data_IF_461590871846
#
_entry.id   IF_461590871846
#
_cell.length_a   1.000
_cell.length_b   1.000
_cell.length_c   1.000
_cell.angle_alpha   90.00
_cell.angle_beta   90.00
_cell.angle_gamma   90.00
#
_symmetry.space_group_name_H-M   'P 1'
#
loop_
_entity.id
_entity.type
_entity.pdbx_description
1 polymer ?
#
# COMPACT_ATOMS: atom_id res chain seq x y z
N UNK A 1 5.74 -5.63 -19.18
CA UNK A 1 6.28 -5.08 -17.67
C UNK A 1 5.78 -4.13 -17.27
N UNK A 2 5.41 -3.69 -16.24
CA UNK A 2 5.04 -2.33 -15.74
C UNK A 2 6.01 -1.14 -15.72
N UNK A 3 5.61 0.05 -16.44
CA UNK A 3 6.68 1.33 -16.52
C UNK A 3 6.45 2.02 -14.99
N UNK A 4 7.54 2.76 -15.17
CA UNK A 4 7.78 3.42 -13.40
C UNK A 4 6.79 4.43 -13.32
N UNK A 5 6.67 4.64 -14.35
CA UNK A 5 5.63 6.21 -14.72
C UNK A 5 4.02 5.49 -14.33
N UNK A 6 3.54 4.43 -14.92
CA UNK A 6 2.48 3.87 -14.61
C UNK A 6 1.83 3.58 -12.92
N UNK A 7 3.25 2.60 -12.42
CA UNK A 7 3.06 2.74 -10.88
C UNK A 7 3.25 3.98 -9.90
N UNK A 8 3.96 4.98 -10.59
CA UNK A 8 3.66 5.86 -9.69
C UNK A 8 2.01 6.65 -9.50
N UNK A 9 1.25 6.34 -10.47
CA UNK A 9 -0.15 7.13 -10.55
C UNK A 9 -1.27 6.05 -10.56
N UNK A 10 -0.72 4.53 -10.20
CA UNK A 10 -1.51 3.28 -10.05
C UNK A 10 -2.47 3.52 -8.89
N UNK A 11 -1.93 4.22 -7.59
CA UNK A 11 -2.60 4.16 -6.23
C UNK A 11 -3.82 5.04 -6.29
N UNK A 12 -3.59 6.16 -7.10
CA UNK A 12 -3.98 7.44 -6.92
C UNK A 12 -5.59 7.76 -6.69
N UNK A 13 -6.14 6.71 -7.38
CA UNK A 13 -7.85 7.27 -7.03
C UNK A 13 -7.72 6.48 -5.55
N UNK A 14 -7.80 5.19 -5.49
CA UNK A 14 -7.37 4.59 -4.03
C UNK A 14 -7.13 5.81 -2.86
N UNK A 15 -6.02 6.45 -3.34
CA UNK A 15 -5.70 7.35 -2.43
C UNK A 15 -6.58 8.62 -1.95
N UNK A 16 -7.10 8.95 -3.29
CA UNK A 16 -8.64 9.87 -2.75
C UNK A 16 -9.68 9.16 -1.77
N UNK A 17 -9.88 8.31 -2.77
CA UNK A 17 -10.75 7.46 -1.36
C UNK A 17 -10.51 7.67 0.28
N UNK A 18 -9.24 7.11 0.46
CA UNK A 18 -8.78 6.89 1.79
C UNK A 18 -9.04 8.66 2.71
N UNK A 19 -7.98 9.95 1.88
CA UNK A 19 -8.04 11.11 1.80
C UNK A 19 -9.83 11.43 2.36
N UNK A 20 -10.47 11.06 1.57
CA UNK A 20 -12.11 11.43 1.76
C UNK A 20 -12.84 11.28 3.20
N UNK A 21 -12.68 9.95 3.18
CA UNK A 21 -12.54 9.12 4.66
C UNK A 21 -12.43 9.63 5.79
N UNK A 22 -10.57 10.21 5.65
CA UNK A 22 -9.97 10.49 6.54
C UNK A 22 -10.81 12.29 7.50
N UNK A 23 -11.40 12.93 6.32
CA UNK A 23 -11.83 14.16 6.30
C UNK A 23 -13.41 14.09 6.89
N UNK A 24 -13.87 13.38 6.92
CA UNK A 24 -15.17 12.88 7.30
C UNK A 24 -15.06 12.22 8.61
N UNK A 25 -14.33 11.49 8.96
CA UNK A 25 -13.67 10.90 10.23
C UNK A 25 -13.35 12.72 11.03
N UNK A 26 -12.23 12.86 10.48
CA UNK A 26 -11.89 14.16 11.50
C UNK A 26 -13.35 14.70 12.03
N UNK A 27 -13.90 15.30 10.53
CA UNK A 27 -15.33 16.69 10.68
C UNK A 27 -16.14 15.75 11.78
N UNK A 28 -16.28 14.09 11.86
CA UNK A 28 -17.43 14.38 12.67
C UNK A 28 -17.09 13.95 14.02
N UNK A 29 -15.64 14.03 14.50
CA UNK A 29 -15.18 13.86 15.67
C UNK A 29 -15.11 15.36 16.56
N UNK A 30 -14.82 16.20 15.33
CA UNK A 30 -14.88 17.47 15.83
C UNK A 30 -16.20 17.72 16.10
N UNK A 31 -17.24 17.73 15.74
CA UNK A 31 -18.54 18.37 16.17
C UNK A 31 -19.16 17.25 17.24
N UNK A 32 -18.80 16.08 17.57
CA UNK A 32 -18.83 15.89 18.58
C UNK A 32 -18.36 16.40 19.70
N UNK A 33 -17.30 16.21 19.90
CA UNK A 33 -16.68 17.37 20.89
C UNK A 33 -17.20 18.74 20.75
N UNK A 34 -17.21 19.59 19.95
CA UNK A 34 -18.15 20.87 19.93
C UNK A 34 -19.56 20.88 20.57
N UNK A 35 -20.18 19.69 20.51
CA UNK A 35 -21.45 19.56 21.35
C UNK A 35 -21.43 18.85 22.40
N UNK A 36 -20.48 19.14 23.08
CA UNK A 36 -20.40 19.01 24.90
C UNK A 36 -20.91 19.97 25.71
N UNK A 37 -21.74 19.35 26.25
CA UNK A 37 -22.42 21.15 27.40
C UNK A 37 -21.17 20.92 28.72
N UNK A 38 -20.86 19.96 28.88
CA UNK A 38 -20.40 20.18 30.70
C UNK A 38 -19.01 18.85 30.54
N UNK A 39 -18.40 19.08 31.31
CA UNK A 39 -17.21 18.76 31.41
C UNK A 39 -16.71 18.60 33.01
N UNK A 40 -17.91 18.24 34.08
CA UNK A 40 -17.86 17.96 35.49
C UNK A 40 -17.16 16.18 35.86
N UNK A 41 -16.63 16.40 36.65
CA UNK A 41 -16.40 14.81 37.01
C UNK A 41 -17.30 14.14 37.99
N UNK A 42 -18.28 14.11 37.18
CA UNK A 42 -19.23 13.07 38.07
C UNK A 42 -19.34 12.18 37.21
N UNK A 43 -20.16 10.60 37.93
CA UNK A 43 -20.15 9.43 37.27
C UNK A 43 -20.78 9.56 35.85
N UNK A 44 -22.12 10.74 35.94
CA UNK A 44 -22.31 11.00 34.82
C UNK A 44 -21.73 11.50 33.35
N UNK A 45 -20.75 12.11 33.31
CA UNK A 45 -19.44 12.30 32.71
C UNK A 45 -18.71 11.04 32.86
N UNK A 46 -18.31 10.04 33.22
CA UNK A 46 -17.35 8.82 32.78
C UNK A 46 -18.82 8.17 31.78
N UNK A 47 -19.86 8.18 32.21
CA UNK A 47 -20.81 7.40 31.47
C UNK A 47 -20.89 7.98 29.95
N UNK A 48 -20.94 9.17 30.42
CA UNK A 48 -21.44 9.48 28.94
C UNK A 48 -19.91 9.77 27.88
N UNK A 49 -18.68 9.74 28.43
CA UNK A 49 -17.33 9.82 27.53
C UNK A 49 -17.28 8.33 27.09
N UNK A 50 -17.52 7.02 27.90
CA UNK A 50 -17.57 6.04 27.39
C UNK A 50 -18.54 5.95 26.55
N UNK A 51 -19.91 6.07 26.44
CA UNK A 51 -20.40 6.15 25.36
C UNK A 51 -19.87 7.00 24.22
N UNK A 52 -19.61 7.86 24.15
CA UNK A 52 -19.24 8.70 23.10
C UNK A 52 -17.96 8.13 22.29
N UNK A 53 -16.76 7.75 23.37
CA UNK A 53 -15.79 6.74 22.42
C UNK A 53 -15.85 5.75 21.98
N UNK A 54 -17.24 4.32 21.89
CA UNK A 54 -17.73 3.49 21.54
C UNK A 54 -18.65 3.95 20.18
N UNK A 55 -19.29 4.96 20.39
CA UNK A 55 -20.09 5.45 19.64
C UNK A 55 -18.97 6.14 18.10
N UNK A 56 -18.00 6.94 18.48
CA UNK A 56 -16.78 6.93 17.81
C UNK A 56 -16.51 5.93 16.98
N UNK A 57 -16.22 4.91 17.41
CA UNK A 57 -15.88 3.54 17.45
C UNK A 57 -16.32 3.24 16.70
N UNK A 58 -17.56 2.91 16.79
CA UNK A 58 -18.43 2.39 15.93
C UNK A 58 -18.89 2.78 14.39
N UNK A 59 -18.74 4.29 14.56
CA UNK A 59 -19.12 5.10 13.07
C UNK A 59 -17.92 5.10 12.46
N UNK A 60 -16.36 5.35 13.20
CA UNK A 60 -15.50 5.16 12.43
C UNK A 60 -15.27 3.74 11.45
N UNK A 61 -15.48 2.64 11.92
CA UNK A 61 -15.47 1.55 11.84
C UNK A 61 -16.81 1.71 10.09
N UNK A 62 -17.63 2.01 10.47
CA UNK A 62 -18.80 1.82 9.70
C UNK A 62 -18.26 2.84 8.21
N UNK A 63 -18.02 4.08 8.26
CA UNK A 63 -16.94 4.85 7.64
C UNK A 63 -16.72 3.95 6.57
N UNK A 64 -14.82 3.50 7.70
CA UNK A 64 -13.99 2.35 7.03
C UNK A 64 -14.26 1.15 6.15
N UNK A 65 -15.44 0.85 6.74
CA UNK A 65 -16.16 -0.53 6.03
C UNK A 65 -16.39 -0.21 4.73
N UNK A 66 -16.84 0.71 4.46
CA UNK A 66 -17.31 1.23 3.40
C UNK A 66 -16.43 2.12 2.28
N UNK A 67 -15.60 2.69 2.89
CA UNK A 67 -14.30 2.81 2.22
C UNK A 67 -13.37 1.50 1.33
N UNK A 68 -13.41 0.47 2.62
CA UNK A 68 -12.77 -0.59 2.13
C UNK A 68 -13.40 -1.19 0.95
N UNK A 69 -14.88 -1.13 1.17
CA UNK A 69 -15.67 -2.24 -0.01
C UNK A 69 -15.33 -1.54 -1.66
N UNK A 70 -15.35 0.14 -1.41
CA UNK A 70 -15.27 0.60 -2.70
C UNK A 70 -13.31 0.43 -3.34
N UNK A 71 -12.70 0.11 -1.86
CA UNK A 71 -11.35 0.19 -2.28
C UNK A 71 -10.89 -1.39 -3.05
N UNK A 72 -12.01 -2.22 -2.39
CA UNK A 72 -12.00 -3.30 -3.26
C UNK A 72 -11.87 -3.91 -4.32
N UNK A 73 -12.89 -3.21 -4.82
CA UNK A 73 -13.41 -2.83 -6.45
C UNK A 73 -12.43 -2.43 -7.21
N UNK A 74 -11.63 -1.09 -6.95
CA UNK A 74 -10.83 -0.33 -7.58
C UNK A 74 -9.70 -1.08 -7.44
N UNK A 75 -9.08 -1.45 -6.58
CA UNK A 75 -7.99 -2.61 -6.54
C UNK A 75 -8.23 -3.77 -7.47
N UNK A 76 -9.49 -4.56 -7.61
CA UNK A 76 -9.91 -5.64 -8.58
C UNK A 76 -9.52 -4.69 -9.91
N UNK A 77 -10.15 -3.88 -10.34
CA UNK A 77 -9.84 -3.17 -11.56
C UNK A 77 -8.62 -3.07 -12.11
N UNK A 78 -7.93 -2.17 -10.92
CA UNK A 78 -5.98 -1.59 -11.19
C UNK A 78 -5.14 -2.74 -11.30
N UNK A 79 -5.20 -3.93 -10.47
CA UNK A 79 -4.86 -5.31 -10.45
C UNK A 79 -4.89 -6.17 -11.72
N UNK A 80 -6.07 -6.13 -12.52
CA UNK A 80 -6.55 -6.86 -13.70
C UNK A 80 -5.88 -6.04 -14.71
N UNK A 81 -6.21 -4.63 -14.44
CA UNK A 81 -5.46 -3.55 -15.55
C UNK A 81 -4.03 -3.73 -15.63
N UNK A 82 -3.45 -3.61 -14.08
CA UNK A 82 -2.01 -3.75 -14.34
C UNK A 82 -1.38 -5.49 -15.04
N UNK A 83 -2.29 -6.06 -14.36
CA UNK A 83 -1.64 -7.90 -14.81
C UNK A 83 -1.99 -7.88 -16.33
N UNK A 84 -2.77 -7.38 -16.78
CA UNK A 84 -2.70 -7.33 -18.47
C UNK A 84 -2.07 -6.81 -19.46
N UNK A 85 -1.74 -5.21 -19.06
CA UNK A 85 -0.13 -4.44 -19.66
C UNK A 85 0.84 -5.38 -19.10
N UNK A 86 0.97 -6.18 -17.75
CA UNK A 86 2.50 -6.29 -17.52
C UNK A 86 2.60 -7.42 -18.37
N UNK A 87 1.46 -8.37 -18.62
CA UNK A 87 1.49 -10.03 -19.87
C UNK A 87 1.77 -9.89 -21.22
N UNK A 88 0.77 -8.20 -21.49
CA UNK A 88 1.15 -7.96 -22.80
C UNK A 88 2.21 -7.39 -23.16
N UNK A 89 3.17 -6.87 -22.50
CA UNK A 89 4.26 -6.18 -22.86
C UNK A 89 5.44 -7.33 -22.45
N UNK A 90 5.45 -7.99 -21.82
CA UNK A 90 6.04 -9.77 -21.73
C UNK A 90 6.24 -10.35 -22.85
N UNK A 91 4.44 -10.73 -23.21
CA UNK A 91 4.32 -12.01 -24.18
C UNK A 91 4.74 -11.26 -25.75
N UNK A 92 4.85 -9.85 -25.75
CA UNK A 92 5.54 -9.50 -27.12
C UNK A 92 7.33 -9.80 -27.23
N UNK A 93 7.68 -9.26 -25.85
CA UNK A 93 9.02 -9.99 -26.09
C UNK A 93 9.53 -11.51 -26.21
N UNK A 94 8.87 -12.37 -25.91
CA UNK A 94 8.60 -13.78 -26.10
C UNK A 94 7.84 -14.14 -27.96
N UNK A 95 7.27 -13.08 -28.40
CA UNK A 95 6.72 -12.99 -29.62
C UNK A 95 8.06 -12.98 -30.65
N UNK A 96 8.62 -11.64 -30.15
CA UNK A 96 9.85 -11.40 -30.81
C UNK A 96 10.99 -12.26 -30.76
N UNK A 97 10.59 -13.66 -30.47
CA UNK A 97 12.02 -14.55 -30.07
C UNK A 97 11.42 -15.73 -30.82
N UNK A 98 10.23 -15.44 -31.24
CA UNK A 98 9.28 -16.90 -31.52
C UNK A 98 8.78 -17.82 -30.78
N UNK A 99 9.00 -17.27 -29.63
CA UNK A 99 8.06 -18.08 -28.37
C UNK A 99 6.37 -17.99 -28.60
N UNK A 100 5.18 -18.80 -28.17
CA UNK A 100 4.57 -18.33 -28.41
C UNK A 100 3.47 -18.96 -26.66
N UNK A 101 3.60 -17.72 -26.05
CA UNK A 101 3.22 -17.39 -24.49
C UNK A 101 1.55 -18.16 -24.76
N UNK A 102 0.71 -18.88 -23.57
CA UNK A 102 -0.35 -19.02 -23.59
C UNK A 102 -1.07 -17.51 -23.01
N UNK A 103 -1.99 -17.42 -23.79
CA UNK A 103 -2.94 -16.28 -23.50
C UNK A 103 -3.49 -16.10 -22.41
N UNK A 104 -2.58 -14.59 -21.61
CA UNK A 104 -2.99 -14.39 -20.31
C UNK A 104 -4.51 -14.31 -19.39
N UNK A 105 -5.38 -14.54 -20.16
CA UNK A 105 -6.72 -14.59 -19.88
C UNK A 105 -7.22 -16.86 -19.92
N UNK A 106 -6.18 -17.51 -20.36
CA UNK A 106 -7.03 -18.85 -20.77
C UNK A 106 -5.57 -19.63 -20.00
N UNK A 107 -5.02 -18.71 -19.23
CA UNK A 107 -3.31 -19.46 -18.35
C UNK A 107 -4.12 -19.21 -16.99
N UNK A 108 -4.53 -20.20 -16.59
CA UNK A 108 -4.83 -20.80 -15.00
C UNK A 108 -3.59 -20.24 -14.03
N UNK A 109 -2.71 -21.10 -14.23
CA UNK A 109 -1.40 -20.26 -13.49
C UNK A 109 -1.46 -18.65 -13.23
N UNK A 110 -1.72 -18.13 -14.62
CA UNK A 110 -1.49 -16.52 -14.13
C UNK A 110 -2.72 -15.84 -13.23
N UNK A 111 -4.01 -16.74 -13.99
CA UNK A 111 -5.58 -16.16 -13.07
C UNK A 111 -5.32 -16.51 -11.68
N UNK A 112 -4.54 -17.84 -11.46
CA UNK A 112 -4.62 -17.86 -10.15
C UNK A 112 -3.71 -16.76 -9.00
N UNK A 113 -2.92 -16.54 -9.76
CA UNK A 113 -1.41 -15.45 -8.98
C UNK A 113 -2.36 -14.40 -9.16
N UNK A 114 -3.08 -13.82 -10.06
CA UNK A 114 -3.48 -12.77 -10.37
C UNK A 114 -4.64 -12.56 -8.86
N UNK A 115 -5.51 -13.54 -8.62
CA UNK A 115 -6.17 -13.60 -7.31
C UNK A 115 -5.71 -14.15 -6.10
N UNK A 116 -4.73 -14.41 -6.23
CA UNK A 116 -3.96 -14.81 -4.68
C UNK A 116 -3.13 -13.06 -4.47
N UNK A 117 -2.74 -12.49 -5.51
CA UNK A 117 -2.52 -10.93 -5.03
C UNK A 117 -3.41 -10.17 -5.26
N UNK A 118 -4.67 -9.98 -5.44
CA UNK A 118 -5.65 -9.59 -4.88
C UNK A 118 -6.03 -9.92 -3.75
N UNK A 119 -6.30 -11.18 -2.85
CA UNK A 119 -6.65 -11.45 -2.14
C UNK A 119 -5.62 -10.72 -0.83
N UNK A 120 -4.28 -10.91 -1.12
CA UNK A 120 -3.49 -10.46 -0.23
C UNK A 120 -3.49 -9.21 -0.05
N UNK A 121 -3.50 -8.21 -1.19
CA UNK A 121 -3.91 -6.40 -1.30
C UNK A 121 -4.65 -6.04 -0.42
N UNK A 122 -6.07 -6.87 -1.06
CA UNK A 122 -6.98 -6.48 0.05
C UNK A 122 -7.09 -6.95 1.59
N UNK A 123 -6.25 -7.88 2.24
CA UNK A 123 -5.89 -7.99 3.22
C UNK A 123 -5.60 -6.86 4.19
N UNK A 124 -4.34 -6.36 3.39
CA UNK A 124 -3.63 -5.38 4.03
C UNK A 124 -4.64 -4.05 4.16
N UNK A 125 -5.42 -3.58 3.28
CA UNK A 125 -6.73 -2.49 3.74
C UNK A 125 -7.56 -3.04 4.55
N UNK A 126 -8.29 -4.52 5.08
CA UNK A 126 -8.84 -4.82 5.91
C UNK A 126 -7.91 -4.65 7.43
N UNK A 127 -6.81 -4.65 7.11
CA UNK A 127 -5.79 -4.48 8.36
C UNK A 127 -5.34 -3.24 8.80
N UNK A 128 -5.11 -2.24 7.65
CA UNK A 128 -5.49 -0.93 7.61
C UNK A 128 -6.89 -0.19 8.19
N UNK A 129 -7.85 -0.62 7.62
CA UNK A 129 -9.50 0.01 8.56
C UNK A 129 -9.40 -0.76 9.81
N UNK A 130 -8.83 -1.70 10.40
CA UNK A 130 -8.79 -2.08 12.03
C UNK A 130 -7.93 -1.22 12.83
N UNK A 131 -6.47 -0.96 11.98
CA UNK A 131 -5.23 0.12 13.04
C UNK A 131 -5.91 1.24 12.53
N UNK A 132 -6.55 1.88 11.59
CA UNK A 132 -7.41 3.50 11.90
C UNK A 132 -8.15 3.23 12.83
N UNK A 133 -9.21 2.60 13.13
CA UNK A 133 -10.55 2.82 13.49
C UNK A 133 -9.56 3.05 15.53
N UNK A 134 -8.70 1.75 15.47
CA UNK A 134 -7.94 2.12 17.00
C UNK A 134 -7.56 2.95 17.19
N UNK A 135 -6.76 3.40 16.63
CA UNK A 135 -5.87 4.88 16.44
C UNK A 135 -6.90 5.95 16.55
N UNK A 136 -7.74 6.29 15.96
CA UNK A 136 -8.60 7.16 15.74
C UNK A 136 -9.67 7.37 17.64
N UNK A 137 -9.90 6.15 17.86
CA UNK A 137 -10.86 5.89 19.61
C UNK A 137 -9.87 5.98 20.40
N UNK A 138 -8.81 5.61 20.14
CA UNK A 138 -7.42 6.28 21.36
C UNK A 138 -7.38 7.64 21.19
N UNK A 139 -6.79 8.17 19.95
CA UNK A 139 -7.13 9.35 20.15
C UNK A 139 -8.09 10.85 20.51
N UNK A 140 -9.34 10.21 19.84
CA UNK A 140 -10.16 10.81 20.43
C UNK A 140 -10.50 10.60 22.21
N UNK A 141 -10.27 9.60 22.57
CA UNK A 141 -10.46 9.49 24.37
C UNK A 141 -9.43 10.23 24.66
N UNK A 142 -7.92 10.56 24.22
CA UNK A 142 -6.94 11.20 24.69
C UNK A 142 -7.06 12.66 24.64
N UNK A 143 -7.76 13.07 23.77
CA UNK A 143 -8.06 14.76 23.74
C UNK A 143 -9.71 15.17 24.46
N UNK A 144 -10.36 14.05 24.92
CA UNK A 144 -11.52 13.57 26.05
C UNK A 144 -10.79 13.89 27.20
N UNK A 145 -9.94 13.56 27.74
CA UNK A 145 -9.52 13.32 28.83
C UNK A 145 -8.57 14.62 29.10
N UNK A 146 -7.79 15.49 28.26
CA UNK A 146 -7.06 16.33 27.81
C UNK A 146 -7.85 17.97 28.41
N UNK A 147 -8.63 17.38 27.89
CA UNK A 147 -9.99 18.74 27.80
C UNK A 147 -10.61 18.97 29.23
N UNK A 148 -11.29 17.47 29.67
CA UNK A 148 -10.97 17.36 30.89
C UNK A 148 -10.49 18.16 32.18
N UNK A 149 -8.96 17.53 31.77
CA UNK A 149 -8.03 18.19 32.84
C UNK A 149 -7.79 19.13 32.58
N UNK A 150 -8.06 20.01 31.55
CA UNK A 150 -7.83 21.13 31.12
C UNK A 150 -9.14 22.29 32.24
N UNK A 151 -10.26 21.85 31.88
CA UNK A 151 -11.17 22.68 32.33
C UNK A 151 -11.23 22.01 34.44
N UNK A 152 -10.89 21.01 34.62
CA UNK A 152 -10.35 20.96 36.23
C UNK A 152 -9.56 21.65 36.83
N UNK A 153 -8.69 21.83 35.86
CA UNK A 153 -7.41 22.45 36.76
C UNK A 153 -7.74 23.88 37.45
N UNK A 154 -9.18 24.44 36.65
CA UNK A 154 -9.73 25.79 36.71
C UNK A 154 -8.48 26.79 35.68
N UNK A 155 -7.59 26.36 35.50
CA UNK A 155 -6.50 27.40 34.11
C UNK A 155 -7.35 27.41 33.00
N UNK A 156 -8.06 27.11 32.60
CA UNK A 156 -8.59 26.70 31.04
C UNK A 156 -10.39 27.19 31.04
N UNK A 157 -11.43 27.77 30.55
CA UNK A 157 -12.27 28.00 30.31
C UNK A 157 -12.73 27.17 29.21
N UNK A 158 -14.18 26.33 29.92
CA UNK A 158 -14.54 25.14 28.44
C UNK A 158 -14.18 25.49 26.89
N UNK A 159 -14.40 26.60 26.63
CA UNK A 159 -14.54 27.23 25.12
C UNK A 159 -13.27 26.89 24.34
N UNK A 160 -12.07 27.54 25.59
CA UNK A 160 -10.42 26.98 25.42
C UNK A 160 -10.54 25.10 25.32
N UNK A 161 -10.71 24.88 26.08
CA UNK A 161 -10.59 23.74 26.55
C UNK A 161 -11.35 22.55 25.05
N UNK A 162 -12.39 22.77 24.97
CA UNK A 162 -12.63 22.29 23.74
C UNK A 162 -11.90 22.20 22.59
N UNK A 163 -11.81 23.73 21.91
CA UNK A 163 -10.68 24.25 20.90
C UNK A 163 -9.67 23.37 20.81
N UNK A 164 -9.00 23.43 21.91
CA UNK A 164 -7.86 22.98 21.93
C UNK A 164 -8.10 21.22 21.94
N UNK A 165 -8.72 20.87 22.19
CA UNK A 165 -8.71 19.02 22.07
C UNK A 165 -9.53 19.03 20.53
N UNK A 166 -10.34 19.85 19.76
CA UNK A 166 -10.28 20.27 18.44
C UNK A 166 -9.42 19.90 17.35
N UNK A 167 -8.00 20.88 17.81
CA UNK A 167 -7.04 21.85 16.93
C UNK A 167 -5.83 20.12 17.67
N UNK A 168 -5.50 19.49 18.69
CA UNK A 168 -4.76 18.37 18.75
C UNK A 168 -5.32 17.22 17.81
N UNK A 169 -6.26 16.83 17.68
CA UNK A 169 -7.48 16.07 16.78
C UNK A 169 -6.60 16.06 15.61
N UNK A 170 -7.10 17.22 14.69
CA UNK A 170 -6.57 17.85 13.32
C UNK A 170 -5.29 17.61 13.34
N UNK A 171 -4.56 17.73 14.22
CA UNK A 171 -2.95 17.40 14.05
C UNK A 171 -2.37 15.75 13.98
N UNK A 172 -2.90 15.18 15.18
CA UNK A 172 -2.27 13.45 14.93
C UNK A 172 -3.49 13.00 14.53
N UNK A 173 -4.62 12.99 13.78
CA UNK A 173 -5.41 11.90 13.44
C UNK A 173 -5.55 11.98 12.14
N UNK A 174 -4.40 12.45 11.11
CA UNK A 174 -3.83 12.41 9.96
C UNK A 174 -2.74 10.91 10.03
N UNK A 175 -2.20 10.49 11.63
CA UNK A 175 -1.33 9.22 11.37
C UNK A 175 -2.23 7.94 11.82
N UNK A 176 -1.80 7.05 11.00
CA UNK A 176 -1.97 5.53 11.59
C UNK A 176 -0.69 5.05 12.63
N UNK A 177 -0.89 5.03 13.60
CA UNK A 177 -0.04 4.08 14.81
C UNK A 177 -0.17 2.93 14.50
N UNK A 178 0.79 2.15 13.81
CA UNK A 178 0.94 0.44 13.65
C UNK A 178 2.02 0.06 15.62
N UNK A 179 1.36 -1.16 15.60
CA UNK A 179 1.90 -1.77 16.75
C UNK A 179 3.77 -1.77 17.24
N UNK A 180 4.01 -2.16 16.17
CA UNK A 180 5.64 -1.27 16.02
C UNK A 180 5.80 -0.09 16.47
N UNK A 181 5.23 0.86 16.46
CA UNK A 181 5.23 2.36 17.07
C UNK A 181 5.51 3.03 15.39
N UNK A 182 5.66 2.97 14.46
CA UNK A 182 6.04 2.89 13.08
C UNK A 182 4.42 3.81 13.08
N UNK A 183 4.41 5.51 12.49
CA UNK A 183 3.40 6.21 11.79
C UNK A 183 3.58 6.24 10.42
N UNK A 184 2.31 6.37 9.74
CA UNK A 184 2.24 7.00 8.43
C UNK A 184 0.82 7.96 8.41
N UNK A 185 0.97 8.70 7.33
CA UNK A 185 -0.58 9.60 7.02
C UNK A 185 -1.32 8.24 6.56
N UNK A 186 -2.31 8.50 6.52
CA UNK A 186 -3.73 7.66 5.78
C UNK A 186 -3.28 7.20 4.14
N UNK A 187 -3.10 8.25 3.57
CA UNK A 187 -2.50 8.07 2.08
C UNK A 187 -1.39 7.69 1.83
N UNK A 188 -0.24 8.12 2.65
CA UNK A 188 1.10 7.10 2.47
C UNK A 188 0.42 5.54 2.74
N UNK A 189 0.00 5.00 3.65
CA UNK A 189 -0.16 3.82 3.85
C UNK A 189 -1.14 3.23 2.61
N UNK A 190 -2.42 3.77 2.21
CA UNK A 190 -2.62 3.12 0.93
C UNK A 190 -1.83 3.14 0.17
N UNK A 191 -1.40 4.62 -0.40
CA UNK A 191 -0.47 4.54 -1.71
C UNK A 191 0.69 3.04 -1.56
N UNK A 192 1.14 2.99 -0.64
CA UNK A 192 2.22 1.78 -0.43
C UNK A 192 2.03 0.11 -0.24
N UNK A 193 0.39 0.13 0.21
CA UNK A 193 -0.22 -0.97 0.08
C UNK A 193 -0.69 -1.47 -1.26
N UNK A 194 -1.09 -0.71 -2.19
CA UNK A 194 -1.55 -0.43 -3.52
C UNK A 194 -0.80 -0.59 -4.33
N UNK A 195 0.73 -0.03 -4.20
CA UNK A 195 2.08 -0.26 -5.51
C UNK A 195 2.74 -1.31 -5.05
N UNK A 196 2.49 -1.38 -3.73
CA UNK A 196 3.46 -3.14 -3.44
C UNK A 196 2.62 -4.45 -4.32
N UNK A 197 1.21 -3.89 -3.77
CA UNK A 197 0.64 -5.48 -4.15
C UNK A 197 0.84 -5.24 -5.41
N UNK A 198 0.54 -4.42 -6.80
CA UNK A 198 0.36 -4.42 -8.11
C UNK A 198 1.72 -4.64 -8.28
N UNK A 199 3.32 -4.31 -8.00
CA UNK A 199 4.00 -4.33 -8.07
C UNK A 199 4.69 -5.68 -8.13
N UNK A 200 4.24 -6.11 -6.96
CA UNK A 200 4.30 -7.89 -6.43
C UNK A 200 3.88 -8.93 -6.74
N UNK A 201 2.84 -8.45 -7.86
CA UNK A 201 2.00 -9.43 -8.45
C UNK A 201 1.72 -9.26 -9.71
N UNK A 202 2.48 -8.18 -10.26
CA UNK A 202 3.12 -8.35 -11.78
C UNK A 202 4.35 -8.78 -11.62
N UNK A 203 5.37 -9.01 -10.95
CA UNK A 203 6.70 -9.85 -10.46
C UNK A 203 6.43 -11.13 -10.88
N UNK A 204 5.05 -11.75 -10.20
CA UNK A 204 4.57 -12.68 -9.96
C UNK A 204 4.18 -13.71 -10.97
N UNK A 205 3.53 -12.80 -11.99
CA UNK A 205 3.16 -13.14 -13.16
C UNK A 205 4.51 -13.28 -14.13
N UNK A 206 5.48 -12.18 -13.77
CA UNK A 206 6.37 -12.20 -14.89
C UNK A 206 7.71 -13.41 -15.01
N UNK A 207 7.62 -14.00 -13.80
CA UNK A 207 8.57 -15.24 -12.74
C UNK A 207 7.84 -16.69 -13.78
N UNK A 208 6.40 -16.38 -13.65
CA UNK A 208 5.45 -17.88 -13.51
C UNK A 208 5.42 -18.12 -15.33
N UNK A 209 4.98 -16.78 -16.27
CA UNK A 209 5.33 -16.35 -17.21
C UNK A 209 6.64 -17.04 -17.73
N UNK A 210 7.70 -16.72 -17.72
CA UNK A 210 9.19 -17.53 -17.43
C UNK A 210 9.51 -18.74 -17.20
N UNK A 211 8.98 -19.01 -16.14
CA UNK A 211 9.06 -20.42 -15.91
C UNK A 211 8.30 -21.21 -17.06
N UNK A 212 7.03 -20.64 -17.76
CA UNK A 212 6.24 -21.61 -18.92
C UNK A 212 7.42 -21.89 -20.11
N UNK A 213 8.20 -20.49 -20.50
CA UNK A 213 8.60 -20.08 -21.33
C UNK A 213 10.02 -20.90 -21.44
N UNK A 214 10.63 -20.93 -20.11
CA UNK A 214 11.81 -22.06 -20.07
C UNK A 214 13.22 -20.87 -20.39
N UNK A 215 12.68 -19.37 -19.74
CA UNK A 215 13.63 -18.27 -19.30
C UNK A 215 14.36 -18.26 -17.96
N UNK A 216 15.63 -18.08 -17.34
CA UNK A 216 15.98 -18.06 -16.36
C UNK A 216 17.04 -16.82 -16.37
N UNK A 217 16.97 -16.07 -17.40
CA UNK A 217 17.60 -14.63 -17.37
C UNK A 217 17.00 -13.39 -17.41
N UNK A 218 17.15 -12.47 -16.61
CA UNK A 218 16.16 -11.27 -16.64
C UNK A 218 16.99 -9.85 -16.48
N UNK A 219 16.77 -8.28 -16.86
CA UNK A 219 17.13 -7.64 -16.67
C UNK A 219 16.31 -6.71 -15.56
N UNK A 220 17.00 -6.28 -14.90
CA UNK A 220 16.28 -4.91 -14.12
C UNK A 220 15.49 -3.69 -14.55
N UNK A 221 14.70 -2.87 -14.30
CA UNK A 221 14.03 -1.51 -14.98
C UNK A 221 15.09 -0.64 -14.24
N UNK A 222 15.44 0.68 -14.88
CA UNK A 222 15.70 1.66 -14.36
C UNK A 222 15.12 3.30 -14.41
N UNK A 223 15.04 3.24 -13.35
CA UNK A 223 14.42 4.94 -12.71
C UNK A 223 14.89 6.12 -12.27
N UNK A 224 15.05 7.45 -12.52
CA UNK A 224 15.36 8.56 -11.20
C UNK A 224 14.42 8.22 -10.75
N UNK A 225 15.60 8.75 -9.18
CA UNK A 225 15.29 8.81 -7.68
C UNK A 225 15.03 7.42 -7.04
N UNK A 226 15.50 6.41 -7.11
CA UNK A 226 15.95 5.25 -6.61
C UNK A 226 16.62 4.80 -5.70
N UNK A 227 16.34 4.49 -4.47
CA UNK A 227 17.84 3.87 -3.56
C UNK A 227 18.52 4.37 -3.41
N UNK A 228 19.23 4.44 -2.86
CA UNK A 228 20.77 3.86 -2.87
C UNK A 228 21.40 2.71 -3.01
N UNK A 229 20.35 1.49 -1.92
CA UNK A 229 20.39 0.42 -2.30
C UNK A 229 20.00 -0.53 -3.24
N UNK A 230 18.78 0.01 -4.30
CA UNK A 230 18.49 0.00 -5.54
C UNK A 230 19.61 0.32 -6.89
N UNK A 231 20.17 1.48 -6.56
CA UNK A 231 20.93 2.01 -7.84
C UNK A 231 22.27 0.80 -8.16
N UNK A 232 22.44 0.03 -7.08
CA UNK A 232 23.69 -1.22 -7.76
C UNK A 232 23.08 -1.81 -8.33
N UNK A 233 21.60 -2.29 -8.74
CA UNK A 233 21.30 -3.37 -9.40
C UNK A 233 20.28 -3.03 -10.64
N UNK A 234 20.27 -1.88 -10.84
CA UNK A 234 18.95 -1.32 -12.23
C UNK A 234 19.66 -1.10 -13.14
N UNK A 235 18.85 -2.04 -13.94
CA UNK A 235 19.09 -1.77 -15.55
C UNK A 235 20.42 -2.66 -16.15
N UNK A 236 20.39 -3.92 -14.86
CA UNK A 236 21.57 -4.42 -15.14
C UNK A 236 20.61 -5.92 -15.29
N UNK A 237 21.52 -7.46 -16.01
CA UNK A 237 21.24 -8.61 -16.22
C UNK A 237 21.46 -9.55 -15.33
N UNK A 238 20.46 -10.58 -15.24
CA UNK A 238 20.75 -11.60 -14.04
C UNK A 238 20.25 -12.66 -14.41
N UNK A 239 20.50 -13.94 -13.93
CA UNK A 239 20.12 -15.32 -13.97
C UNK A 239 19.52 -15.64 -13.07
N UNK A 240 18.54 -16.66 -12.77
CA UNK A 240 17.87 -17.13 -11.68
C UNK A 240 18.44 -18.51 -11.55
N UNK A 241 18.20 -18.68 -10.51
CA UNK A 241 19.17 -20.63 -9.86
C UNK A 241 20.53 -20.44 -9.56
N UNK A 242 21.13 -19.14 -9.44
CA UNK A 242 22.36 -18.90 -8.84
C UNK A 242 23.35 -18.39 -10.41
N UNK A 243 24.50 -17.72 -9.82
CA UNK A 243 25.17 -16.77 -10.57
C UNK A 243 25.71 -17.77 -11.73
N UNK A 244 25.89 -17.48 -12.95
CA UNK A 244 26.06 -18.11 -14.00
C UNK A 244 27.11 -17.53 -15.21
N UNK A 245 28.24 -17.55 -15.80
CA UNK A 245 28.86 -17.68 -16.76
C UNK A 245 28.34 -17.75 -18.30
N UNK A 246 28.00 -16.87 -18.98
CA UNK A 246 27.53 -17.89 -20.17
C UNK A 246 27.74 -16.21 -21.22
N UNK A 247 28.27 -17.09 -22.56
CA UNK A 247 28.50 -16.38 -24.02
C UNK A 247 29.97 -15.34 -23.36
N UNK A 248 30.58 -15.43 -22.36
CA UNK A 248 31.61 -14.94 -21.76
C UNK A 248 31.47 -13.88 -21.24
N UNK A 249 30.51 -13.49 -20.70
CA UNK A 249 29.44 -12.55 -19.64
C UNK A 249 28.81 -13.21 -18.59
N UNK A 250 29.61 -12.82 -17.25
CA UNK A 250 29.07 -13.21 -15.86
C UNK A 250 27.58 -12.55 -15.66
N UNK A 251 26.64 -13.11 -15.29
CA UNK A 251 25.09 -12.87 -15.01
C UNK A 251 25.45 -13.05 -13.39
N UNK A 252 25.32 -12.04 -12.39
CA UNK A 252 24.86 -12.89 -11.11
C UNK A 252 23.65 -13.59 -10.96
N UNK A 253 23.48 -13.58 -9.51
CA UNK A 253 22.32 -14.13 -9.14
C UNK A 253 21.25 -13.34 -8.84
N UNK A 254 20.07 -13.71 -9.55
CA UNK A 254 18.93 -12.45 -9.32
C UNK A 254 18.46 -12.41 -8.28
N UNK A 255 18.26 -13.14 -7.17
CA UNK A 255 17.26 -13.16 -5.72
C UNK A 255 18.32 -12.49 -5.07
N UNK A 256 19.42 -12.85 -4.91
CA UNK A 256 20.54 -13.06 -4.23
C UNK A 256 21.11 -11.23 -4.42
N UNK A 257 21.29 -10.66 -5.79
CA UNK A 257 21.96 -9.52 -6.01
C UNK A 257 20.63 -8.62 -5.70
N UNK A 258 19.56 -8.82 -6.14
CA UNK A 258 18.32 -8.03 -5.80
C UNK A 258 17.24 -7.89 -4.60
N UNK A 259 17.85 -8.88 -4.13
CA UNK A 259 16.77 -9.20 -3.14
C UNK A 259 15.26 -9.09 -3.34
N UNK A 260 14.83 -9.94 -4.09
CA UNK A 260 13.87 -10.34 -4.94
C UNK A 260 13.01 -10.91 -4.04
N UNK A 261 11.89 -11.20 -3.43
CA UNK A 261 11.10 -11.89 -2.43
C UNK A 261 11.58 -11.34 -1.22
N UNK A 262 12.29 -10.17 -1.26
CA UNK A 262 12.01 -9.41 0.43
C UNK A 262 11.28 -8.12 0.06
N UNK A 263 11.21 -7.57 1.58
CA UNK A 263 10.62 -6.65 1.76
C UNK A 263 11.35 -5.47 1.54
N UNK A 264 12.72 -4.68 1.25
CA UNK A 264 13.38 -4.02 0.75
C UNK A 264 14.03 -4.21 -0.65
N UNK A 265 13.84 -5.32 -1.26
CA UNK A 265 15.06 -5.29 -2.17
C UNK A 265 13.84 -5.20 -3.94
N UNK A 266 13.69 -5.81 -4.57
CA UNK A 266 13.16 -5.37 -5.78
C UNK A 266 12.11 -6.26 -5.56
N UNK A 267 10.90 -5.27 -6.33
CA UNK A 267 9.47 -5.06 -6.15
C UNK A 267 8.98 -5.46 -4.78
N UNK A 268 9.87 -5.19 -3.61
CA UNK A 268 9.55 -4.70 -2.06
C UNK A 268 8.83 -3.53 -1.80
N UNK A 269 8.48 -3.11 -0.71
CA UNK A 269 8.08 -2.04 -0.46
C UNK A 269 8.54 -0.85 -0.91
N UNK A 270 7.01 0.02 -1.55
CA UNK A 270 7.19 1.07 -2.46
C UNK A 270 8.12 0.83 -3.90
N UNK A 271 8.08 0.16 -4.04
CA UNK A 271 9.44 -0.18 -5.19
C UNK A 271 9.16 -0.21 -6.31
N UNK A 272 9.53 1.03 -7.70
CA UNK A 272 9.03 0.71 -8.46
C UNK A 272 9.37 0.32 -9.66
N UNK A 273 10.82 -0.30 -9.52
CA UNK A 273 11.72 -1.44 -10.19
C UNK A 273 11.15 -2.25 -10.88
N UNK A 274 10.61 -2.51 -12.18
CA UNK A 274 10.60 -4.09 -12.65
C UNK A 274 11.29 -4.88 -13.02
N UNK A 275 11.25 -6.02 -13.68
CA UNK A 275 12.26 -6.47 -14.53
C UNK A 275 11.37 -7.50 -15.66
N UNK A 276 12.15 -7.77 -16.85
CA UNK A 276 11.81 -8.36 -17.52
C UNK A 276 12.62 -9.60 -18.55
N UNK A 277 12.37 -10.71 -18.66
CA UNK A 277 12.84 -11.82 -19.53
C UNK A 277 13.97 -11.06 -21.03
N UNK A 278 15.09 -11.93 -20.80
CA UNK A 278 15.70 -11.58 -22.09
C UNK A 278 16.37 -13.20 -22.52
N UNK A 279 17.14 -12.79 -23.40
CA UNK A 279 17.70 -13.82 -24.49
C UNK A 279 19.18 -13.44 -24.66
N UNK A 280 20.40 -13.91 -24.26
CA UNK A 280 21.89 -13.51 -24.10
C UNK A 280 21.71 -13.76 -25.38
N UNK A 281 21.73 -15.18 -25.75
CA UNK A 281 21.87 -15.77 -27.35
C UNK A 281 21.67 -15.01 -28.58
N UNK A 282 20.31 -14.42 -28.41
CA UNK A 282 19.99 -13.79 -29.39
C UNK A 282 19.95 -12.05 -29.15
N UNK A 283 20.32 -11.64 -28.26
CA UNK A 283 20.12 -10.00 -28.22
C UNK A 283 19.46 -9.65 -27.25
N UNK A 284 20.11 -7.98 -27.76
CA UNK A 284 18.97 -6.99 -26.97
C UNK A 284 17.58 -7.38 -27.76
N UNK A 285 16.41 -7.18 -26.64
CA UNK A 285 14.91 -7.01 -27.46
C UNK A 285 14.63 -5.66 -27.96
N UNK A 286 13.88 -5.62 -28.58
CA UNK A 286 13.86 -4.00 -29.79
C UNK A 286 13.02 -3.21 -28.46
N UNK A 287 13.76 -1.85 -28.75
CA UNK A 287 13.24 -0.72 -27.75
C UNK A 287 11.87 -0.22 -28.32
#
# INVERSE_FOLDING_TARGET
MLAPDYLDHAPDRLVLLWQQVEDDILRDVARRISKMDTMTPTAHWQLWRYQQVEAVRQDVVKKLARCTGKSEAEIRRLMQEAATRAMEAEDEIYYHYGKEPTPFADNATLQALLNAGYQQTAGTFHNLTATTANTVSGQFEAALDRAHLKVNSGAFDYKSAVKSAVDSLADTMKYVTYPTGHTDTLEVAARRAVLTGVNQTGAKLQVARADEMGVEFFETTAHGGARPSHAEWQGRQFHRGGAVDYMGKHYPDFEAATGYGTGAGLCGWNCRHTFFAIFPELGAPPA
#
